data_IF_130626581219
#
_entry.id   IF_130626581219
#
_cell.length_a   1.000
_cell.length_b   1.000
_cell.length_c   1.000
_cell.angle_alpha   90.00
_cell.angle_beta   90.00
_cell.angle_gamma   90.00
#
_symmetry.space_group_name_H-M   'P 1'
#
loop_
_entity.id
_entity.type
_entity.pdbx_description
1 polymer ?
#
# COMPACT_ATOMS: atom_id res chain seq x y z
N UNK A 1 -27.37 10.67 4.94
CA UNK A 1 -26.01 10.54 5.55
C UNK A 1 -25.50 11.02 7.01
N UNK A 2 -25.23 9.34 7.78
CA UNK A 2 -25.11 9.65 9.06
C UNK A 2 -23.72 10.41 9.39
N UNK A 3 -23.89 11.35 9.50
CA UNK A 3 -22.41 12.09 10.08
C UNK A 3 -22.30 11.64 11.82
N UNK A 4 -21.32 11.57 12.37
CA UNK A 4 -20.94 11.01 13.67
C UNK A 4 -21.01 12.17 14.09
N UNK A 5 -21.90 12.55 15.43
CA UNK A 5 -22.37 13.49 16.56
C UNK A 5 -20.62 14.22 17.22
N UNK A 6 -19.66 13.30 17.07
CA UNK A 6 -18.50 13.66 17.45
C UNK A 6 -17.42 13.56 17.02
N UNK A 7 -16.45 14.72 16.14
CA UNK A 7 -15.53 14.42 15.01
C UNK A 7 -14.68 13.97 15.89
N UNK A 8 -13.33 13.20 15.86
CA UNK A 8 -12.22 12.89 16.22
C UNK A 8 -11.23 13.53 16.52
N UNK A 9 -11.10 14.08 17.47
CA UNK A 9 -9.68 14.88 17.47
C UNK A 9 -8.52 13.99 16.41
N UNK A 10 -7.64 15.08 16.03
CA UNK A 10 -6.69 14.95 15.27
C UNK A 10 -5.94 14.02 15.48
N UNK A 11 -5.47 13.93 16.98
CA UNK A 11 -4.28 12.94 17.67
C UNK A 11 -5.12 11.53 17.59
N UNK A 12 -6.26 11.54 18.02
CA UNK A 12 -7.01 10.36 18.10
C UNK A 12 -6.80 9.48 16.42
N UNK A 13 -7.18 10.34 15.25
CA UNK A 13 -7.01 9.95 14.14
C UNK A 13 -5.28 9.54 13.90
N UNK A 14 -4.51 10.13 14.14
CA UNK A 14 -3.33 9.56 14.48
C UNK A 14 -2.73 8.19 15.40
N UNK A 15 -3.59 8.37 16.76
CA UNK A 15 -3.36 7.22 17.90
C UNK A 15 -3.86 5.99 16.58
N UNK A 16 -5.35 6.14 16.02
CA UNK A 16 -5.53 4.87 15.31
C UNK A 16 -4.91 4.54 13.87
N UNK A 17 -4.11 5.14 13.54
CA UNK A 17 -3.07 4.77 12.62
C UNK A 17 -1.99 3.71 13.42
N UNK A 18 -1.19 4.47 14.35
CA UNK A 18 -0.29 3.82 15.26
C UNK A 18 -0.80 2.60 15.74
N UNK A 19 -1.78 2.43 16.89
CA UNK A 19 -2.38 1.23 17.16
C UNK A 19 -4.25 1.62 17.09
N UNK A 20 -4.86 0.45 15.80
CA UNK A 20 -6.28 0.75 15.91
C UNK A 20 -7.04 -0.05 17.33
N UNK A 21 -7.93 1.10 17.56
CA UNK A 21 -8.48 0.43 18.86
C UNK A 21 -9.58 -1.08 18.93
N UNK A 22 -9.74 -1.16 17.11
CA UNK A 22 -10.89 -1.99 17.05
C UNK A 22 -10.24 -3.58 16.94
N UNK A 23 -9.01 -3.70 17.22
CA UNK A 23 -8.23 -5.11 16.82
C UNK A 23 -7.97 -4.94 15.05
N UNK A 24 -6.84 -5.80 15.02
CA UNK A 24 -6.74 -6.72 13.26
C UNK A 24 -7.55 -7.34 12.58
N UNK A 25 -8.14 -8.04 13.16
CA UNK A 25 -8.98 -8.63 12.58
C UNK A 25 -10.16 -7.70 12.20
N UNK A 26 -10.80 -6.34 12.96
CA UNK A 26 -11.71 -5.81 12.28
C UNK A 26 -10.98 -4.86 11.00
N UNK A 27 -9.71 -4.19 11.18
CA UNK A 27 -8.94 -3.81 10.59
C UNK A 27 -9.12 -4.33 9.43
N UNK A 28 -8.38 -5.15 8.92
CA UNK A 28 -8.69 -6.86 7.59
C UNK A 28 -9.99 -6.82 6.99
N UNK A 29 -11.10 -6.45 8.00
CA UNK A 29 -12.67 -6.90 7.50
C UNK A 29 -13.15 -5.34 7.29
N UNK A 30 -12.47 -4.32 7.37
CA UNK A 30 -12.87 -2.71 6.98
C UNK A 30 -12.31 -2.87 5.99
N UNK A 31 -10.61 -2.93 5.49
CA UNK A 31 -9.87 -2.82 3.99
C UNK A 31 -10.86 -4.10 3.40
N UNK A 32 -10.99 -5.40 3.39
CA UNK A 32 -11.58 -6.41 2.54
C UNK A 32 -13.34 -5.45 2.10
N UNK A 33 -13.95 -5.27 3.46
CA UNK A 33 -15.10 -4.22 2.39
C UNK A 33 -14.78 -3.32 1.52
N UNK A 34 -13.92 -2.72 2.12
CA UNK A 34 -13.80 -1.30 1.28
C UNK A 34 -13.10 -1.51 0.03
N UNK A 35 -12.14 -2.93 -0.47
CA UNK A 35 -11.85 -3.10 -1.69
C UNK A 35 -12.97 -3.95 -2.55
N UNK A 36 -13.59 -4.63 -1.65
CA UNK A 36 -15.14 -4.69 -2.54
C UNK A 36 -15.77 -4.16 -3.22
N UNK A 37 -16.24 -2.47 -2.62
CA UNK A 37 -16.95 -1.42 -3.20
C UNK A 37 -16.12 -0.81 -4.12
N UNK A 38 -14.62 -0.84 -4.72
CA UNK A 38 -14.13 0.01 -5.42
C UNK A 38 -14.39 -0.43 -6.95
N UNK A 39 -15.06 0.30 -7.64
CA UNK A 39 -15.42 0.25 -9.23
C UNK A 39 -14.38 -0.31 -9.89
N UNK A 40 -14.11 -1.08 -10.62
CA UNK A 40 -13.06 -1.70 -11.94
C UNK A 40 -13.37 -3.32 -11.96
N UNK A 41 -12.59 -3.49 -12.47
CA UNK A 41 -12.12 -4.70 -13.06
C UNK A 41 -11.18 -5.47 -12.08
N UNK A 42 -11.75 -6.99 -12.05
CA UNK A 42 -10.81 -7.34 -10.73
C UNK A 42 -8.82 -7.18 -11.27
N UNK A 43 -8.90 -7.32 -12.50
CA UNK A 43 -7.14 -6.83 -13.16
C UNK A 43 -7.07 -5.89 -12.92
N UNK A 44 -7.82 -5.01 -12.99
CA UNK A 44 -7.28 -3.20 -12.95
C UNK A 44 -7.04 -3.16 -11.11
N UNK A 45 -8.12 -3.63 -10.25
CA UNK A 45 -7.84 -3.41 -9.09
C UNK A 45 -6.64 -4.12 -8.31
N UNK A 46 -6.39 -5.62 -9.26
CA UNK A 46 -5.25 -6.63 -8.67
C UNK A 46 -3.67 -5.51 -8.82
N UNK A 47 -3.79 -4.87 -10.23
CA UNK A 47 -2.94 -4.21 -10.83
C UNK A 47 -2.30 -2.99 -10.14
N UNK A 48 -3.53 -1.97 -9.83
CA UNK A 48 -3.33 -0.98 -8.88
C UNK A 48 -2.72 -1.29 -7.23
N UNK A 49 -3.25 -2.32 -6.70
CA UNK A 49 -2.81 -3.02 -5.32
C UNK A 49 -1.11 -3.51 -5.48
N UNK A 50 -1.05 -3.96 -6.55
CA UNK A 50 0.78 -4.50 -6.83
C UNK A 50 1.29 -3.07 -6.91
N UNK A 51 0.99 -2.29 -7.74
CA UNK A 51 2.16 -0.96 -7.71
C UNK A 51 2.09 -0.43 -6.19
N UNK A 52 1.04 -0.36 -5.23
CA UNK A 52 1.10 0.20 -3.96
C UNK A 52 1.75 -0.85 -3.34
N UNK A 53 1.99 -2.33 -3.61
CA UNK A 53 2.80 -3.09 -2.66
C UNK A 53 4.27 -2.85 -3.09
N UNK A 54 4.43 -2.43 -4.77
CA UNK A 54 5.84 -2.29 -4.74
C UNK A 54 6.61 -1.22 -4.34
N UNK A 55 4.99 0.21 -4.22
CA UNK A 55 6.12 1.32 -4.20
C UNK A 55 5.94 1.19 -2.57
N UNK A 56 5.33 0.41 -1.85
CA UNK A 56 6.27 0.32 -0.58
C UNK A 56 7.24 -0.10 0.01
N UNK A 57 7.99 -1.09 -1.03
CA UNK A 57 9.00 -1.71 -1.01
C UNK A 57 10.03 -0.62 -0.93
N UNK A 58 9.80 0.73 -1.91
CA UNK A 58 10.70 1.56 -2.02
C UNK A 58 11.10 2.61 -0.58
N UNK A 59 12.22 3.55 -0.61
CA UNK A 59 12.95 3.83 0.34
C UNK A 59 12.68 5.36 0.81
N UNK A 60 11.09 5.64 -0.34
CA UNK A 60 10.54 6.93 -0.69
C UNK A 60 9.57 7.22 0.28
N UNK A 61 9.67 7.85 1.72
CA UNK A 61 9.40 7.85 2.85
C UNK A 61 8.41 9.20 2.36
N UNK A 62 6.65 8.75 3.18
CA UNK A 62 5.84 10.01 2.52
C UNK A 62 4.89 9.96 1.22
N UNK A 63 6.85 9.94 0.21
CA UNK A 63 6.18 9.75 -1.20
C UNK A 63 5.66 8.66 -1.93
N UNK A 64 5.83 7.11 -1.26
CA UNK A 64 5.23 6.45 -2.02
C UNK A 64 3.91 6.28 -1.97
N UNK A 65 3.19 6.63 -1.06
CA UNK A 65 1.64 6.74 -1.96
C UNK A 65 1.45 7.49 -2.93
N UNK A 66 2.24 8.75 -3.28
CA UNK A 66 2.01 9.33 -4.51
C UNK A 66 2.71 8.84 -5.51
N UNK A 67 3.71 7.84 -5.18
CA UNK A 67 4.57 6.74 -6.58
C UNK A 67 3.73 5.56 -6.46
N UNK A 68 3.03 5.28 -5.64
CA UNK A 68 2.13 3.89 -5.94
C UNK A 68 0.90 4.68 -7.27
N UNK A 69 0.23 5.39 -7.09
CA UNK A 69 -0.68 6.18 -7.37
C UNK A 69 0.03 6.76 -8.80
N UNK A 70 0.76 7.30 -8.98
CA UNK A 70 1.28 7.35 -10.33
C UNK A 70 1.73 6.15 -11.17
N UNK A 71 1.75 5.14 -10.73
CA UNK A 71 2.48 4.00 -11.26
C UNK A 71 1.28 3.15 -11.66
N UNK A 72 0.33 3.33 -10.28
CA UNK A 72 -1.11 2.81 -11.07
C UNK A 72 -1.88 3.39 -12.07
N UNK A 73 -1.67 4.85 -12.30
CA UNK A 73 -2.61 5.99 -13.16
C UNK A 73 -1.83 5.55 -14.49
N UNK A 74 -0.42 5.24 -14.42
CA UNK A 74 0.18 5.06 -15.95
C UNK A 74 -0.20 3.32 -16.33
N UNK A 75 -0.23 2.30 -15.44
CA UNK A 75 -0.67 1.09 -15.98
C UNK A 75 -1.80 0.65 -16.03
N UNK A 76 -2.89 1.86 -16.25
CA UNK A 76 -4.10 1.90 -16.17
C UNK A 76 -5.13 1.12 -14.84
N UNK A 77 -4.17 1.12 -13.91
CA UNK A 77 -4.86 0.06 -12.73
C UNK A 77 -5.68 1.33 -11.77
N UNK A 78 -5.81 0.94 -10.83
CA UNK A 78 -7.02 1.22 -10.05
C UNK A 78 -6.34 2.38 -9.00
N UNK A 79 -5.99 3.41 -9.21
CA UNK A 79 -5.61 4.21 -8.13
C UNK A 79 -6.00 4.42 -6.71
N UNK A 80 -7.02 3.73 -6.18
CA UNK A 80 -7.65 3.73 -5.16
C UNK A 80 -6.94 2.12 -4.11
N UNK A 81 -6.82 1.33 -5.16
CA UNK A 81 -6.43 0.18 -4.38
C UNK A 81 -4.47 0.15 -4.55
N UNK A 82 -4.13 1.15 -5.49
CA UNK A 82 -2.52 1.55 -4.81
C UNK A 82 -2.51 1.99 -3.76
N UNK A 83 -3.41 3.06 -3.41
CA UNK A 83 -3.44 3.39 -1.94
C UNK A 83 -3.30 2.82 -1.35
N UNK A 84 -4.69 1.76 -0.87
CA UNK A 84 -4.87 0.59 -0.31
C UNK A 84 -3.44 -0.16 -0.11
N UNK A 85 -2.75 -0.58 -1.39
CA UNK A 85 -1.09 -1.34 -1.30
C UNK A 85 -0.35 -0.75 -0.71
N UNK A 86 -0.07 0.75 -1.01
CA UNK A 86 1.14 1.33 -0.53
C UNK A 86 0.93 1.59 1.08
N UNK A 87 -0.02 1.22 2.06
CA UNK A 87 -0.46 0.83 3.05
C UNK A 87 0.38 -0.39 4.01
N UNK A 88 0.44 -1.11 2.80
CA UNK A 88 1.82 -2.60 3.56
C UNK A 88 2.86 -1.64 4.08
N UNK A 89 3.15 -0.65 4.19
CA UNK A 89 4.32 0.43 4.38
C UNK A 89 3.65 1.34 5.57
N UNK A 90 3.63 0.48 7.04
CA UNK A 90 3.40 1.45 8.17
C UNK A 90 3.88 1.57 8.71
N UNK A 91 3.78 2.36 10.19
CA UNK A 91 4.73 2.51 11.01
C UNK A 91 5.46 1.14 11.65
N UNK A 92 4.53 0.30 11.32
CA UNK A 92 5.39 -0.87 12.29
C UNK A 92 5.85 -1.57 11.22
N UNK A 93 5.35 -1.84 9.72
CA UNK A 93 5.89 -2.91 8.95
C UNK A 93 7.26 -1.98 8.51
N UNK A 94 7.45 -0.63 8.39
CA UNK A 94 8.07 -0.22 7.89
C UNK A 94 9.81 -0.34 8.11
N UNK A 95 9.39 -0.45 9.87
CA UNK A 95 11.17 -0.84 9.83
C UNK A 95 12.02 -2.09 9.36
N UNK A 96 10.96 -3.17 9.75
CA UNK A 96 11.72 -4.49 9.14
C UNK A 96 11.82 -4.37 7.61
N UNK A 97 10.92 -3.17 6.77
CA UNK A 97 11.12 -2.96 5.22
C UNK A 97 12.43 -2.44 4.50
N UNK A 98 13.02 -1.71 5.66
CA UNK A 98 13.84 -0.79 5.50
C UNK A 98 15.30 -1.07 6.32
N UNK A 99 15.46 -2.63 7.16
CA UNK A 99 16.54 -3.25 6.90
C UNK A 99 16.39 -4.19 6.28
N UNK A 100 14.83 -4.48 5.16
CA UNK A 100 15.28 -5.40 3.78
C UNK A 100 15.87 -4.86 3.50
N UNK A 101 15.56 -3.70 2.74
CA UNK A 101 16.35 -3.11 1.66
C UNK A 101 17.72 -2.85 1.82
N UNK A 102 17.44 -2.56 2.82
CA UNK A 102 19.16 -1.71 2.94
C UNK A 102 20.15 -3.12 3.05
N UNK A 103 19.80 -4.35 3.93
CA UNK A 103 20.94 -5.05 3.85
C UNK A 103 20.93 -6.05 2.57
N UNK A 104 19.34 -6.25 2.09
CA UNK A 104 19.68 -6.95 0.46
C UNK A 104 20.56 -5.80 -0.62
N UNK A 105 20.23 -4.58 -0.17
CA UNK A 105 21.10 -3.79 -1.20
C UNK A 105 22.40 -3.42 -1.21
N UNK A 106 22.72 -3.72 0.13
CA UNK A 106 24.41 -3.63 0.67
C UNK A 106 24.97 -4.66 0.17
N UNK A 107 23.93 -6.47 0.76
CA UNK A 107 24.67 -7.24 0.06
C UNK A 107 24.78 -7.52 -1.68
N UNK A 108 24.40 -6.66 -2.21
CA UNK A 108 24.08 -6.76 -3.65
C UNK A 108 25.18 -5.93 -4.41
N UNK A 109 25.92 -4.81 -3.80
CA UNK A 109 26.87 -4.00 -4.04
C UNK A 109 28.01 -4.38 -3.40
N UNK A 110 28.63 -5.01 -2.90
CA UNK A 110 29.54 -5.23 -1.99
C UNK A 110 29.85 -4.25 -0.86
N UNK A 111 28.93 -3.50 0.19
CA UNK A 111 29.27 -3.05 1.37
C UNK A 111 29.09 -3.83 2.57
N UNK A 112 30.56 -4.35 3.15
CA UNK A 112 30.42 -4.97 4.38
C UNK A 112 29.60 -4.45 5.89
N UNK A 113 28.48 -5.66 6.09
CA UNK A 113 27.54 -5.25 6.42
C UNK A 113 27.96 -5.67 7.92
N UNK A 114 29.07 -5.77 8.45
CA UNK A 114 29.90 -6.20 9.65
C UNK A 114 30.39 -4.79 10.47
N UNK A 115 30.63 -3.64 9.15
CA UNK A 115 31.51 -2.78 9.88
C UNK A 115 30.22 -1.62 9.97
N UNK A 116 29.55 -1.44 9.05
CA UNK A 116 28.65 -0.79 8.79
C UNK A 116 27.23 -0.65 8.93
N UNK A 117 26.92 -1.14 10.26
CA UNK A 117 25.62 -1.21 10.33
C UNK A 117 25.04 -0.02 10.29
N UNK A 118 23.50 0.02 9.81
CA UNK A 118 22.48 1.29 8.89
C UNK A 118 21.97 1.90 10.95
N UNK A 119 22.29 3.36 10.80
CA UNK A 119 21.68 3.64 11.60
C UNK A 119 20.38 4.73 11.21
N UNK A 120 19.16 4.40 10.86
CA UNK A 120 18.52 4.73 10.75
C UNK A 120 17.76 6.39 11.19
N UNK A 121 18.14 6.34 12.65
CA UNK A 121 17.92 7.43 13.33
C UNK A 121 18.64 8.62 12.63
N UNK A 122 19.83 8.32 12.25
CA UNK A 122 21.15 9.36 11.95
C UNK A 122 20.42 9.74 10.70
N UNK A 123 19.98 8.44 9.90
CA UNK A 123 19.51 9.10 8.43
C UNK A 123 18.54 10.18 8.64
N UNK A 124 17.51 9.78 9.13
CA UNK A 124 16.24 10.47 9.05
C UNK A 124 16.45 11.89 10.01
N UNK A 125 17.85 12.28 10.85
CA UNK A 125 17.46 13.65 11.15
C UNK A 125 18.55 13.94 10.34
N UNK A 126 19.58 13.73 9.92
CA UNK A 126 20.32 14.41 8.63
C UNK A 126 19.42 14.52 7.25
N UNK A 127 18.42 14.09 7.01
CA UNK A 127 17.57 14.07 6.13
C UNK A 127 16.70 15.55 6.41
N UNK A 128 16.39 15.52 8.04
CA UNK A 128 14.93 17.01 8.27
C UNK A 128 16.29 18.07 8.21
N UNK A 129 17.39 17.92 8.59
CA UNK A 129 18.24 18.94 8.63
C UNK A 129 18.80 19.24 7.50
N UNK A 130 18.99 18.23 6.35
CA UNK A 130 19.32 18.89 4.90
C UNK A 130 18.59 19.54 4.38
N UNK A 131 17.11 19.05 4.71
CA UNK A 131 15.91 19.98 4.01
C UNK A 131 15.70 20.88 4.33
N UNK A 132 15.71 21.24 5.83
CA UNK A 132 15.49 22.81 6.45
C UNK A 132 16.65 23.32 6.11
N UNK A 133 17.87 23.25 5.63
CA UNK A 133 19.23 24.82 5.91
C UNK A 133 18.86 23.98 4.55
N UNK A 134 18.88 23.47 3.38
CA UNK A 134 19.44 23.52 2.25
C UNK A 134 20.71 22.76 2.18
N UNK A 135 20.87 21.77 3.32
CA UNK A 135 22.79 21.58 3.10
C UNK A 135 22.74 19.64 2.31
N UNK A 136 23.26 20.39 0.76
CA UNK A 136 23.87 19.10 0.09
C UNK A 136 24.84 18.38 0.75
N UNK A 137 25.85 18.82 2.02
CA UNK A 137 26.93 18.13 2.71
C UNK A 137 26.45 16.76 3.51
N UNK A 138 25.07 17.65 4.44
CA UNK A 138 24.51 17.08 5.55
C UNK A 138 23.94 16.16 5.30
N UNK A 139 23.67 16.39 3.54
CA UNK A 139 22.61 14.84 2.76
C UNK A 139 23.46 13.94 2.53
N UNK A 140 24.41 14.28 1.75
CA UNK A 140 25.43 13.38 1.45
C UNK A 140 26.59 12.50 2.16
N UNK A 141 26.59 13.09 3.49
CA UNK A 141 26.97 12.20 4.45
C UNK A 141 26.64 11.72 5.22
N UNK A 142 25.56 11.74 5.92
CA UNK A 142 24.35 10.90 6.94
C UNK A 142 22.97 10.27 5.39
N UNK A 143 23.02 10.60 5.06
CA UNK A 143 21.76 10.09 4.15
C UNK A 143 21.69 9.20 2.80
N UNK A 144 22.87 9.83 1.89
CA UNK A 144 23.53 9.26 0.84
C UNK A 144 23.72 7.54 0.89
N UNK A 145 24.88 7.31 2.42
CA UNK A 145 25.40 6.40 2.47
C UNK A 145 24.85 5.06 2.71
N UNK A 146 22.79 5.01 3.32
CA UNK A 146 22.30 3.94 3.48
C UNK A 146 20.97 4.40 2.50
N UNK A 147 21.02 5.45 1.98
CA UNK A 147 19.34 5.73 1.23
C UNK A 147 19.86 5.01 -0.10
N UNK A 148 21.32 4.86 -0.71
CA UNK A 148 21.64 4.55 -2.13
C UNK A 148 21.43 2.65 -2.42
N UNK A 149 22.18 2.24 -1.41
CA UNK A 149 21.88 0.43 -1.20
C UNK A 149 20.27 0.33 -1.21
N UNK A 150 19.13 1.04 -0.60
CA UNK A 150 18.35 1.05 -0.12
C UNK A 150 17.52 1.06 -1.12
N UNK A 151 17.95 2.05 -2.36
CA UNK A 151 17.50 2.14 -3.62
C UNK A 151 17.29 0.48 -4.52
N UNK A 152 18.88 0.29 -4.24
CA UNK A 152 19.25 -1.22 -5.32
C UNK A 152 18.42 -2.33 -4.53
N UNK A 153 18.54 -2.46 -3.29
CA UNK A 153 17.25 -3.33 -2.55
C UNK A 153 15.96 -3.34 -2.66
N UNK A 154 15.54 -2.12 -2.84
CA UNK A 154 13.77 -2.24 -2.81
C UNK A 154 13.74 -2.49 -4.68
N UNK A 155 14.54 -2.38 -5.65
CA UNK A 155 14.08 -2.98 -7.03
C UNK A 155 13.48 -4.24 -6.78
N UNK A 156 14.65 -5.86 -6.55
CA UNK A 156 14.41 -6.79 -6.19
C UNK A 156 13.00 -6.75 -5.35
N UNK A 157 12.71 -6.61 -4.69
CA UNK A 157 11.57 -6.20 -3.41
C UNK A 157 10.75 -6.04 -3.84
N UNK A 158 10.45 -5.01 -4.75
CA UNK A 158 9.46 -3.85 -5.64
C UNK A 158 9.15 -5.01 -6.35
N UNK A 159 9.26 -5.58 -7.08
CA UNK A 159 9.52 -6.84 -8.34
C UNK A 159 8.88 -8.02 -7.28
N UNK A 160 9.41 -8.71 -6.57
CA UNK A 160 8.78 -9.78 -5.58
C UNK A 160 7.21 -9.65 -4.94
N UNK A 161 7.38 -8.29 -4.45
CA UNK A 161 6.15 -7.81 -3.44
C UNK A 161 4.70 -7.22 -4.21
N UNK A 162 5.40 -6.62 -5.79
CA UNK A 162 4.34 -6.46 -6.48
C UNK A 162 3.85 -7.69 -7.12
N UNK A 163 4.35 -8.94 -8.05
CA UNK A 163 3.72 -9.70 -8.84
C UNK A 163 3.18 -10.85 -7.41
N UNK A 164 4.12 -11.25 -6.52
CA UNK A 164 3.60 -11.54 -4.84
C UNK A 164 1.67 -10.87 -4.85
N UNK A 165 1.68 -10.00 -5.05
CA UNK A 165 0.24 -8.99 -4.75
C UNK A 165 -0.43 -8.88 -5.68
N UNK A 166 -0.34 -9.00 -7.23
CA UNK A 166 -0.78 -8.96 -8.44
C UNK A 166 -1.50 -10.56 -7.89
N UNK A 167 -0.77 -11.17 -8.00
CA UNK A 167 -1.43 -13.20 -8.13
C UNK A 167 -1.85 -13.39 -7.03
N UNK A 168 -1.54 -13.40 -5.91
CA UNK A 168 -2.29 -13.13 -4.76
C UNK A 168 -3.49 -12.80 -4.89
N UNK A 169 -3.75 -11.71 -4.75
CA UNK A 169 -4.97 -10.53 -4.97
C UNK A 169 -6.51 -10.62 -6.50
N UNK A 170 -5.56 -11.26 -7.27
CA UNK A 170 -6.32 -11.55 -8.28
C UNK A 170 -7.64 -12.28 -8.24
N UNK A 171 -6.98 -13.75 -7.98
CA UNK A 171 -7.98 -15.12 -7.50
C UNK A 171 -9.05 -14.33 -6.79
N UNK A 172 -8.63 -14.05 -5.79
CA UNK A 172 -9.54 -13.55 -4.48
C UNK A 172 -10.97 -12.67 -5.25
N UNK A 173 -10.14 -11.60 -5.83
CA UNK A 173 -10.98 -10.58 -6.52
C UNK A 173 -12.07 -11.26 -7.73
N UNK A 174 -11.44 -12.01 -8.50
CA UNK A 174 -12.11 -12.60 -9.50
C UNK A 174 -13.00 -13.48 -8.94
N UNK A 175 -13.18 -14.89 -7.55
CA UNK A 175 -14.04 -14.83 -7.03
C UNK A 175 -15.42 -14.32 -6.64
N UNK A 176 -14.83 -12.79 -6.18
CA UNK A 176 -15.60 -12.15 -5.30
C UNK A 176 -16.66 -11.38 -6.52
N UNK A 177 -16.01 -10.69 -7.73
CA UNK A 177 -16.63 -9.88 -8.88
C UNK A 177 -17.96 -11.41 -9.24
N UNK A 178 -17.42 -12.93 -9.70
CA UNK A 178 -18.26 -13.66 -10.17
C UNK A 178 -19.18 -14.03 -9.36
N UNK A 179 -18.72 -13.50 -7.71
CA UNK A 179 -20.56 -14.40 -7.07
C UNK A 179 -21.29 -12.96 -6.81
N UNK A 180 -21.13 -11.51 -7.09
CA UNK A 180 -22.03 -10.36 -7.67
C UNK A 180 -22.38 -10.61 -8.98
N UNK A 181 -21.85 -11.13 -10.04
CA UNK A 181 -22.42 -11.57 -11.35
C UNK A 181 -23.41 -12.48 -11.16
N UNK A 182 -23.24 -13.16 -10.36
CA UNK A 182 -24.37 -14.47 -10.16
C UNK A 182 -25.10 -13.91 -8.90
N UNK A 183 -25.12 -13.27 -8.18
CA UNK A 183 -26.55 -12.54 -7.18
C UNK A 183 -27.26 -11.74 -8.11
N UNK A 184 -26.37 -10.53 -9.01
CA UNK A 184 -27.47 -10.01 -9.79
C UNK A 184 -27.89 -10.62 -10.73
N UNK A 185 -27.79 -11.89 -11.57
CA UNK A 185 -28.61 -12.27 -12.58
C UNK A 185 -29.56 -13.17 -10.95
N UNK A 186 -29.46 -14.07 -10.59
CA UNK A 186 -30.55 -14.72 -9.26
C UNK A 186 -31.70 -13.50 -8.92
N UNK A 187 -31.18 -12.48 -8.50
CA UNK A 187 -32.41 -11.63 -8.26
C UNK A 187 -32.80 -10.78 -9.55
N UNK A 188 -32.33 -10.87 -10.62
CA UNK A 188 -33.62 -10.34 -11.86
C UNK A 188 -33.88 -11.33 -12.17
N UNK A 189 -33.54 -12.70 -12.23
CA UNK A 189 -35.10 -13.80 -12.71
C UNK A 189 -35.60 -14.37 -11.00
N UNK A 190 -35.68 -13.59 -10.38
CA UNK A 190 -36.79 -13.70 -8.97
C UNK A 190 -37.61 -12.38 -9.05
N UNK A 191 -36.76 -11.49 -9.84
CA UNK A 191 -37.69 -10.34 -9.80
C UNK A 191 -38.62 -10.05 -11.43
N UNK A 192 -38.11 -10.88 -12.34
CA UNK A 192 -38.93 -11.21 -13.06
C UNK A 192 -40.28 -12.46 -13.07
N UNK A 193 -40.05 -13.20 -12.56
CA UNK A 193 -40.51 -13.97 -12.01
C UNK A 193 -41.71 -13.92 -10.86
N UNK A 194 -41.81 -12.43 -10.23
CA UNK A 194 -42.40 -11.87 -9.20
C UNK A 194 -43.43 -10.93 -10.32
N UNK A 195 -43.19 -10.78 -10.93
CA UNK A 195 -44.10 -9.51 -12.29
C UNK A 195 -45.43 -10.46 -12.59
N UNK A 196 -46.65 -10.63 -11.77
CA UNK A 196 -47.92 -11.58 -12.40
C UNK A 196 -48.37 -10.85 -13.78
N UNK A 197 -49.03 -10.89 -14.41
CA UNK A 197 -49.41 -11.10 -15.44
C UNK A 197 -50.31 -9.72 -15.91
N UNK A 198 -50.29 -8.68 -15.92
CA UNK A 198 -50.92 -7.78 -16.00
C UNK A 198 -51.32 -7.48 -17.60
N UNK A 199 -52.56 -8.87 -17.96
CA UNK A 199 -53.22 -8.85 -19.22
C UNK A 199 -53.98 -9.98 -18.94
N UNK A 200 -55.02 -10.64 -19.18
CA UNK A 200 -56.36 -9.76 -19.65
C UNK A 200 -57.54 -10.07 -18.76
#
# INVERSE_FOLDING_TARGET
>A
MFQRRKRLPIQERLGQWIWPRMGWRRTVTYYWHRLRRIPGTASSIAAGFACGAAAAMTPFYGTHIVTAGFLAWAIRGNVFAAVLGAQIANPWTGPPLWFGAYYLGASMVGIDLGEHPPNFVQMFKGLIEAILNADIEVFRANVWPIFWPMIVGSIPMAIVAGFAAYFGLLPVLRAVHLERVMRRVGRRAVGQSRVPGTEA
#
